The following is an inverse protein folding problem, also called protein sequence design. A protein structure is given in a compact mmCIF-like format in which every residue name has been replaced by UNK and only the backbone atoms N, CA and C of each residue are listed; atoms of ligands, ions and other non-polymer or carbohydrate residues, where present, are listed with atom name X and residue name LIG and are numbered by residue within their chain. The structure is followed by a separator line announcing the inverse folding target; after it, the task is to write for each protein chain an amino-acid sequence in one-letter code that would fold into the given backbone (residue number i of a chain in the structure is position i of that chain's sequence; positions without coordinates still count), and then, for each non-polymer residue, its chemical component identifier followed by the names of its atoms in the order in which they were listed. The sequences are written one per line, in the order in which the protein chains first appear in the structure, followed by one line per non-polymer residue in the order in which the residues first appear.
data_IF_980124474582
#
_entry.id   IF_980124474582
#
_cell.length_a   1.000
_cell.length_b   1.000
_cell.length_c   1.000
_cell.angle_alpha   90.00
_cell.angle_beta   90.00
_cell.angle_gamma   90.00
#
_symmetry.space_group_name_H-M   'P 1'
#
loop_
_entity.id
_entity.type
_entity.pdbx_description
1 polymer ?
#
# COMPACT_ATOMS: atom_id res chain seq x y z
N UNK A 1 2.20 0.66 22.79
CA UNK A 1 1.89 0.71 21.26
C UNK A 1 2.47 -0.63 20.83
N UNK A 2 1.30 -1.52 19.84
CA UNK A 2 1.59 -2.37 19.18
C UNK A 2 2.50 -2.43 17.89
N UNK A 3 3.77 -2.92 17.76
CA UNK A 3 4.52 -2.51 16.29
C UNK A 3 3.99 -4.22 15.39
N UNK A 4 2.87 -4.41 15.56
CA UNK A 4 2.49 -5.49 14.51
C UNK A 4 0.97 -4.75 13.88
N UNK A 5 1.22 -5.24 12.34
CA UNK A 5 0.12 -4.68 11.62
C UNK A 5 -0.34 -5.59 10.92
N UNK A 6 -1.60 -6.07 11.11
CA UNK A 6 -2.00 -7.55 10.60
C UNK A 6 -2.40 -7.13 9.08
N UNK A 7 -2.39 -7.92 8.37
CA UNK A 7 -2.69 -7.96 6.85
C UNK A 7 -3.82 -8.74 6.55
N UNK A 8 -4.15 -8.02 5.12
CA UNK A 8 -5.60 -8.35 5.08
C UNK A 8 -5.38 -10.08 4.35
N UNK A 9 -6.38 -10.56 4.24
CA UNK A 9 -6.36 -12.21 3.74
C UNK A 9 -6.50 -12.06 2.21
N UNK A 10 -5.34 -12.80 1.82
CA UNK A 10 -5.22 -13.06 0.81
C UNK A 10 -6.73 -13.67 -0.11
N UNK A 11 -7.58 -14.55 0.17
CA UNK A 11 -8.54 -15.05 -0.12
C UNK A 11 -9.68 -14.37 0.39
N UNK A 12 -9.92 -13.26 1.27
CA UNK A 12 -10.57 -12.52 1.74
C UNK A 12 -10.83 -10.94 1.65
N UNK A 13 -11.52 -10.36 0.17
CA UNK A 13 -11.16 -9.06 -0.14
C UNK A 13 -12.12 -8.33 1.09
N UNK A 14 -13.12 -8.79 1.31
CA UNK A 14 -14.14 -8.14 2.41
C UNK A 14 -13.38 -7.66 3.54
N UNK A 15 -12.48 -8.30 4.65
CA UNK A 15 -11.23 -7.47 5.25
C UNK A 15 -10.33 -6.46 4.67
N UNK A 16 -10.47 -6.86 3.49
CA UNK A 16 -9.15 -5.23 3.39
C UNK A 16 -10.03 -4.22 3.29
N UNK A 17 -8.97 -3.19 4.01
CA UNK A 17 -9.16 -1.33 4.19
C UNK A 17 -9.70 -1.65 2.82
N UNK A 18 -10.47 -0.08 2.60
CA UNK A 18 -10.47 0.31 1.56
C UNK A 18 -9.82 2.01 0.89
N UNK A 19 -8.70 2.06 0.88
CA UNK A 19 -7.94 3.27 0.75
C UNK A 19 -8.04 4.03 -0.46
N UNK A 20 -9.03 5.19 -0.46
CA UNK A 20 -9.09 5.89 -1.81
C UNK A 20 -7.43 6.69 -1.73
N UNK A 21 -8.02 7.20 -3.50
CA UNK A 21 -6.90 8.06 -4.22
C UNK A 21 -6.21 9.36 -3.10
N UNK A 22 -4.71 9.13 -3.32
CA UNK A 22 -4.27 10.13 -2.73
C UNK A 22 -4.12 9.73 -0.90
N UNK A 23 -4.54 8.78 -0.59
CA UNK A 23 -4.28 8.17 0.98
C UNK A 23 -2.73 7.92 1.16
N UNK A 24 -2.19 7.66 1.95
CA UNK A 24 -0.96 7.38 2.54
C UNK A 24 -1.12 6.23 3.11
N UNK A 25 -0.17 5.31 2.53
CA UNK A 25 -0.25 3.68 3.24
C UNK A 25 1.39 2.91 3.05
N UNK A 26 1.30 1.65 3.94
CA UNK A 26 2.10 1.04 4.11
C UNK A 26 2.28 -0.01 3.38
N UNK A 27 3.31 -0.66 1.89
CA UNK A 27 2.75 -1.36 1.13
C UNK A 27 4.03 -2.33 1.19
N UNK A 28 4.19 -3.62 0.43
CA UNK A 28 5.46 -4.24 0.45
C UNK A 28 5.82 -4.11 -0.95
N UNK A 29 7.21 -3.50 -0.78
CA UNK A 29 7.82 -3.00 -2.17
C UNK A 29 7.75 -4.44 -3.20
N UNK A 30 7.27 -4.16 -4.22
CA UNK A 30 7.31 -5.84 -5.34
C UNK A 30 8.78 -6.51 -5.69
N UNK A 31 8.69 -7.22 -5.03
CA UNK A 31 9.97 -8.62 -5.28
C UNK A 31 10.78 -8.43 -3.80
N UNK A 32 10.22 -7.58 -3.20
CA UNK A 32 11.08 -8.02 -1.49
C UNK A 32 10.12 -8.34 -0.31
N UNK A 33 10.31 -7.93 1.11
CA UNK A 33 9.30 -8.62 1.68
C UNK A 33 9.05 -7.20 3.02
N UNK A 34 9.33 -6.34 2.69
CA UNK A 34 9.80 -5.08 3.68
C UNK A 34 8.52 -3.86 3.03
N UNK A 35 8.48 -3.24 3.90
CA UNK A 35 6.89 -2.40 4.21
C UNK A 35 7.66 -1.26 3.83
N UNK A 36 7.04 -0.26 2.58
CA UNK A 36 7.42 1.61 2.31
C UNK A 36 6.39 1.93 2.51
N UNK A 37 6.49 3.23 2.64
CA UNK A 37 5.31 4.39 2.60
C UNK A 37 4.82 4.62 0.70
N UNK A 38 3.93 4.49 0.77
CA UNK A 38 3.39 5.03 -0.63
C UNK A 38 2.33 5.96 -0.65
N UNK A 39 1.48 5.95 -1.69
CA UNK A 39 0.64 7.07 -1.87
C UNK A 39 -0.41 6.50 -3.14
N UNK A 40 -1.59 6.17 -2.96
CA UNK A 40 -2.71 5.37 -3.25
C UNK A 40 -2.82 6.34 -4.94
N UNK A 41 -2.20 6.16 -5.94
CA UNK A 41 -2.62 7.04 -7.15
C UNK A 41 -3.38 6.93 -7.95
N UNK A 42 -4.00 6.28 -7.82
CA UNK A 42 -5.95 5.98 -8.59
C UNK A 42 -6.77 4.09 -7.75
N UNK A 43 -8.11 5.21 -7.55
CA UNK A 43 -8.74 3.88 -7.13
C UNK A 43 -9.17 3.10 -7.43
N UNK A 44 -9.43 1.92 -6.76
CA UNK A 44 -9.17 0.54 -7.43
C UNK A 44 -11.24 0.42 -7.88
N UNK A 45 -11.32 -0.50 -8.94
CA UNK A 45 -12.53 -0.51 -9.36
C UNK A 45 -13.18 -2.16 -8.33
N UNK A 46 -12.22 -3.16 -7.89
CA UNK A 46 -13.04 -3.43 -6.84
C UNK A 46 -11.88 -4.16 -5.72
N UNK A 47 -12.48 -4.72 -4.76
CA UNK A 47 -11.87 -4.30 -3.30
C UNK A 47 -10.78 -5.03 -3.58
N UNK A 48 -10.93 -6.62 -4.28
CA UNK A 48 -9.80 -7.84 -4.85
C UNK A 48 -8.51 -7.15 -5.86
N UNK A 49 -8.80 -6.23 -7.08
CA UNK A 49 -7.75 -5.65 -7.24
C UNK A 49 -7.08 -4.86 -6.96
N UNK A 50 -5.63 -5.22 -7.74
CA UNK A 50 -4.56 -4.40 -6.85
C UNK A 50 -4.23 -2.98 -6.80
N UNK A 51 -3.73 -2.42 -5.86
CA UNK A 51 -3.76 -0.98 -5.47
C UNK A 51 -2.35 -0.51 -6.57
N UNK A 52 -2.61 0.64 -7.23
CA UNK A 52 -1.34 1.27 -7.87
C UNK A 52 -1.18 2.34 -7.05
N UNK A 53 0.45 2.32 -6.35
CA UNK A 53 1.12 2.80 -5.67
C UNK A 53 2.28 3.37 -6.30
N UNK A 54 2.45 4.92 -5.40
CA UNK A 54 3.91 5.75 -5.80
C UNK A 54 4.23 5.35 -4.67
N UNK A 55 5.43 4.73 -4.42
CA UNK A 55 6.42 4.65 -3.49
C UNK A 55 7.41 6.12 -3.46
N UNK A 56 7.51 6.39 -1.88
CA UNK A 56 7.94 7.84 -1.64
C UNK A 56 9.36 7.93 -2.00
N UNK A 57 10.14 6.26 -1.60
CA UNK A 57 11.63 6.07 -1.91
C UNK A 57 12.20 5.45 -3.50
N UNK A 58 10.85 5.37 -4.46
CA UNK A 58 11.44 4.49 -6.11
C UNK A 58 11.34 5.75 -6.85
N UNK A 59 11.80 7.18 -6.43
CA UNK A 59 11.62 7.84 -7.61
C UNK A 59 12.89 7.56 -9.02
N UNK A 60 12.21 7.68 -10.11
CA UNK A 60 13.16 7.37 -11.50
C UNK A 60 12.43 8.78 -12.69
N UNK A 61 13.64 8.99 -12.74
CA UNK A 61 14.05 10.13 -13.95
C UNK A 61 13.05 11.58 -13.60
N UNK A 62 12.97 11.75 -11.90
CA UNK A 62 12.87 13.05 -11.20
C UNK A 62 10.47 12.81 -10.99
N UNK A 63 10.56 11.53 -11.42
CA UNK A 63 8.94 10.94 -11.21
C UNK A 63 9.17 9.93 -10.67
N UNK A 64 7.80 9.70 -9.45
CA UNK A 64 7.74 8.63 -8.82
C UNK A 64 6.48 7.22 -9.78
N UNK A 65 7.31 6.71 -10.00
CA UNK A 65 6.83 5.23 -11.19
C UNK A 65 5.25 4.76 -10.25
N UNK A 66 4.61 4.10 -11.16
CA UNK A 66 2.98 3.97 -10.41
C UNK A 66 3.77 2.20 -10.55
N UNK A 67 3.06 1.42 -9.12
CA UNK A 67 3.39 -0.06 -9.28
C UNK A 67 2.13 -0.86 -8.62
N UNK A 68 2.06 -1.93 -9.27
CA UNK A 68 0.97 -2.39 -8.88
C UNK A 68 1.15 -3.34 -8.02
N UNK A 69 0.37 -3.03 -6.52
CA UNK A 69 0.68 -4.04 -5.32
C UNK A 69 -0.44 -4.88 -4.87
N UNK A 70 -0.76 -6.33 -4.50
CA UNK A 70 -1.95 -6.56 -4.55
C UNK A 70 -2.46 -6.34 -2.85
N UNK A 71 -3.76 -6.26 -2.91
CA UNK A 71 -4.65 -5.55 -1.93
C UNK A 71 -3.68 -6.57 -0.79
N UNK A 72 -3.79 -7.42 -0.29
CA UNK A 72 -3.52 -8.25 0.86
C UNK A 72 -2.38 -8.30 1.01
N UNK A 73 -1.43 -6.92 0.32
CA UNK A 73 -0.08 -6.68 0.78
C UNK A 73 0.02 -5.33 0.93
N UNK A 74 -0.83 -4.43 1.54
CA UNK A 74 -0.95 -3.10 1.69
C UNK A 74 -2.21 -3.12 2.70
N UNK A 75 -1.66 -2.67 3.79
CA UNK A 75 -2.31 -1.75 5.07
C UNK A 75 -1.80 -0.24 5.69
N UNK A 76 -2.68 0.05 6.45
CA UNK A 76 -2.91 1.56 7.07
C UNK A 76 -1.24 2.01 7.72
N UNK A 77 -1.40 3.07 7.37
CA UNK A 77 0.59 3.99 8.20
C UNK A 77 -0.57 4.12 9.66
N UNK A 78 0.24 3.41 10.39
CA UNK A 78 -0.23 3.83 12.10
C UNK A 78 -0.11 5.35 11.62
N UNK A 79 -0.77 6.21 12.52
CA UNK A 79 -0.58 7.51 13.13
C UNK A 79 0.30 7.62 13.84
N UNK A 80 1.32 8.77 13.90
CA UNK A 80 2.40 9.06 14.71
C UNK A 80 3.58 7.86 14.12
N UNK A 81 3.28 7.29 13.28
CA UNK A 81 4.85 6.44 12.06
C UNK A 81 5.48 7.26 11.68
N UNK A 82 6.89 8.30 12.51
CA UNK A 82 7.32 8.70 12.40
C UNK A 82 8.77 7.77 11.27
N UNK A 83 8.94 7.51 9.94
CA UNK A 83 10.17 6.91 9.30
C UNK A 83 11.18 8.25 9.55
#
# INVERSE_FOLDING_TARGET
MSYIIPFPKKGDPSSAPDFGQGRQVLAVYPGTTALYRATVASHRKRKSDDYILEFDDDEEDGSLPQRAVPFYRVVALPEGHRQ
#
